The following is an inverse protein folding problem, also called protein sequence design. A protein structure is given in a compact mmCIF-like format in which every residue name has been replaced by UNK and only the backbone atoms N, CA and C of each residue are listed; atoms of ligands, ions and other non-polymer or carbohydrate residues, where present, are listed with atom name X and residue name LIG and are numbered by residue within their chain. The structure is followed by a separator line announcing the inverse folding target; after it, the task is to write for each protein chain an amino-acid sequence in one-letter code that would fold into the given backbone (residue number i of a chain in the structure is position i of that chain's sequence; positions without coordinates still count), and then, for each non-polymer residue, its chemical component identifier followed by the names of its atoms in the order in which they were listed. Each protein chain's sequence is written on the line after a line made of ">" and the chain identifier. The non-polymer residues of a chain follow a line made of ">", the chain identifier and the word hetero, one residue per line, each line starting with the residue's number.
data_IF_328111409990
#
_entry.id   IF_328111409990
#
_cell.length_a   1.000
_cell.length_b   1.000
_cell.length_c   1.000
_cell.angle_alpha   90.00
_cell.angle_beta   90.00
_cell.angle_gamma   90.00
#
_symmetry.space_group_name_H-M   'P 1'
#
loop_
_entity.id
_entity.type
_entity.pdbx_description
1 polymer ?
#
# COMPACT_ATOMS: atom_id res chain seq x y z
N UNK A 1 -9.18 -33.18 27.55
CA UNK A 1 -7.79 -33.25 26.17
C UNK A 1 -8.62 -32.71 25.17
N UNK A 2 -10.02 -32.65 24.57
CA UNK A 2 -10.88 -32.26 23.31
C UNK A 2 -10.53 -31.04 23.19
N UNK A 3 -11.28 -30.21 24.48
CA UNK A 3 -11.63 -28.48 24.31
C UNK A 3 -10.25 -28.10 23.71
N UNK A 4 -9.20 -28.25 23.91
CA UNK A 4 -8.21 -27.72 23.87
C UNK A 4 -7.10 -27.61 22.56
N UNK A 5 -7.77 -29.37 21.65
CA UNK A 5 -7.30 -29.19 20.56
C UNK A 5 -8.20 -28.11 19.15
N UNK A 6 -9.50 -27.80 20.07
CA UNK A 6 -10.86 -27.08 19.30
C UNK A 6 -10.08 -25.88 19.03
N UNK A 7 -9.62 -25.22 20.31
CA UNK A 7 -9.58 -24.02 20.29
C UNK A 7 -8.26 -23.01 19.86
N UNK A 8 -7.12 -24.16 19.63
CA UNK A 8 -6.11 -24.08 18.58
C UNK A 8 -6.43 -24.22 17.29
N UNK A 9 -7.30 -24.55 16.97
CA UNK A 9 -7.71 -25.10 15.51
C UNK A 9 -8.64 -23.65 15.14
N UNK A 10 -9.24 -23.44 16.25
CA UNK A 10 -9.96 -22.37 15.86
C UNK A 10 -9.28 -20.93 15.21
N UNK A 11 -7.79 -20.57 16.50
CA UNK A 11 -7.12 -19.56 16.01
C UNK A 11 -6.65 -19.72 15.20
N UNK A 12 -5.64 -21.07 14.56
CA UNK A 12 -4.88 -21.41 13.09
C UNK A 12 -6.00 -21.42 12.01
N UNK A 13 -7.22 -21.36 12.19
CA UNK A 13 -8.17 -20.98 10.94
C UNK A 13 -8.68 -19.60 10.78
N UNK A 14 -8.63 -18.81 12.23
CA UNK A 14 -9.20 -17.35 12.14
C UNK A 14 -7.68 -16.32 11.44
N UNK A 15 -6.81 -16.81 12.10
CA UNK A 15 -5.03 -16.14 11.34
C UNK A 15 -4.91 -17.03 9.96
N UNK A 16 -5.34 -17.94 9.45
CA UNK A 16 -5.59 -18.20 7.83
C UNK A 16 -6.42 -17.48 7.36
N UNK A 17 -7.81 -17.46 7.30
CA UNK A 17 -8.77 -16.55 6.93
C UNK A 17 -8.07 -15.05 6.91
N UNK A 18 -7.59 -14.40 7.77
CA UNK A 18 -7.43 -13.32 7.60
C UNK A 18 -6.34 -13.11 6.52
N UNK A 19 -5.01 -13.87 6.93
CA UNK A 19 -4.12 -13.73 5.66
C UNK A 19 -4.60 -13.74 4.02
N UNK A 20 -5.62 -14.82 3.94
CA UNK A 20 -6.18 -15.21 2.83
C UNK A 20 -6.87 -14.22 2.14
N UNK A 21 -7.86 -13.27 3.31
CA UNK A 21 -8.70 -11.82 2.80
C UNK A 21 -7.62 -10.61 2.82
N UNK A 22 -6.24 -11.00 3.58
CA UNK A 22 -5.34 -9.79 3.06
C UNK A 22 -4.83 -10.08 1.82
N UNK A 23 -4.03 -11.11 1.71
CA UNK A 23 -4.04 -11.26 -0.54
C UNK A 23 -5.10 -11.25 -1.07
N UNK A 24 -6.47 -11.75 -1.40
CA UNK A 24 -7.40 -11.30 -1.99
C UNK A 24 -7.48 -9.67 -2.13
N UNK A 25 -7.44 -9.13 -0.96
CA UNK A 25 -7.31 -7.18 -1.17
C UNK A 25 -6.24 -6.58 -1.60
N UNK A 26 -5.19 -7.27 -1.51
CA UNK A 26 -3.86 -6.90 -2.28
C UNK A 26 -4.45 -7.19 -3.55
N UNK A 27 -4.26 -8.54 -4.13
CA UNK A 27 -4.62 -8.74 -5.40
C UNK A 27 -5.95 -7.82 -5.79
N UNK A 28 -6.77 -7.56 -5.69
CA UNK A 28 -7.65 -6.57 -5.84
C UNK A 28 -7.32 -5.43 -6.27
N UNK A 29 -6.62 -4.90 -5.08
CA UNK A 29 -6.21 -3.55 -5.73
C UNK A 29 -4.93 -2.92 -6.35
N UNK A 30 -4.43 -4.64 -6.72
CA UNK A 30 -3.35 -4.29 -7.91
C UNK A 30 -3.90 -4.46 -9.21
N UNK A 31 -4.91 -5.04 -9.24
CA UNK A 31 -6.79 -5.31 -10.44
C UNK A 31 -6.30 -4.15 -11.09
N UNK A 32 -7.22 -3.27 -9.98
CA UNK A 32 -7.70 -1.97 -9.41
C UNK A 32 -6.76 -1.23 -10.43
N UNK A 33 -5.25 -1.01 -9.87
CA UNK A 33 -4.62 0.15 -10.87
C UNK A 33 -4.12 -0.07 -11.71
N UNK A 34 -3.93 -1.79 -12.30
CA UNK A 34 -2.62 -1.83 -13.13
C UNK A 34 -4.31 -1.69 -14.38
N UNK A 35 -5.78 -2.62 -14.54
CA UNK A 35 -6.69 -2.16 -15.10
C UNK A 35 -7.50 -1.36 -15.26
N UNK A 36 -7.86 -0.72 -14.29
CA UNK A 36 -8.57 0.99 -14.74
C UNK A 36 -8.06 2.16 -14.64
N UNK A 37 -6.75 2.20 -13.63
CA UNK A 37 -6.43 3.53 -13.04
C UNK A 37 -5.10 3.70 -14.41
N UNK A 38 -4.54 2.54 -14.75
CA UNK A 38 -2.84 3.40 -15.76
C UNK A 38 -4.08 4.01 -17.07
N UNK A 39 -5.25 2.26 -17.47
CA UNK A 39 -5.76 3.02 -18.50
C UNK A 39 -7.19 4.02 -18.46
N UNK A 40 -7.14 4.50 -17.08
CA UNK A 40 -7.90 5.97 -17.12
C UNK A 40 -6.88 7.15 -17.22
N UNK A 41 -5.96 7.01 -17.05
CA UNK A 41 -4.82 7.89 -17.02
C UNK A 41 -4.82 8.26 -18.63
N UNK A 42 -4.48 6.81 -19.42
CA UNK A 42 -4.45 7.12 -21.00
C UNK A 42 -5.40 7.73 -21.71
N UNK A 43 -6.46 7.29 -21.22
CA UNK A 43 -7.55 7.77 -21.74
C UNK A 43 -7.92 9.48 -21.47
N UNK A 44 -7.41 10.10 -20.30
CA UNK A 44 -7.71 11.31 -19.79
C UNK A 44 -7.00 12.04 -20.90
N UNK A 45 -5.32 12.00 -20.52
CA UNK A 45 -4.18 12.04 -21.65
C UNK A 45 -5.42 12.36 -23.21
N UNK A 46 -5.81 11.32 -23.65
CA UNK A 46 -6.57 11.09 -25.05
C UNK A 46 -7.06 12.21 -25.09
N UNK A 47 -8.46 12.32 -23.82
CA UNK A 47 -9.53 13.27 -24.02
C UNK A 47 -9.07 14.55 -24.45
N UNK A 48 -8.51 14.82 -23.22
CA UNK A 48 -7.62 16.47 -23.43
C UNK A 48 -7.04 16.67 -24.57
N UNK A 49 -6.44 15.63 -25.61
CA UNK A 49 -5.57 15.89 -26.83
C UNK A 49 -6.82 15.76 -27.76
N UNK A 50 -7.92 15.49 -27.81
CA UNK A 50 -8.91 15.98 -28.60
C UNK A 50 -9.81 16.92 -28.19
N UNK A 51 -10.26 17.37 -27.02
CA UNK A 51 -10.79 18.40 -26.72
C UNK A 51 -9.93 19.64 -27.42
N UNK A 52 -8.39 19.82 -27.08
CA UNK A 52 -7.89 21.02 -27.65
C UNK A 52 -7.79 21.17 -29.27
N UNK A 53 -7.49 19.69 -29.32
CA UNK A 53 -8.21 20.22 -30.97
C UNK A 53 -9.29 20.01 -31.89
N UNK A 54 -10.80 19.63 -30.98
CA UNK A 54 -11.98 19.75 -31.03
C UNK A 54 -12.49 21.03 -30.62
N UNK A 55 -12.93 22.16 -31.03
CA UNK A 55 -13.40 23.02 -30.54
C UNK A 55 -14.80 22.82 -29.64
N UNK A 56 -14.83 21.44 -28.99
CA UNK A 56 -15.96 21.18 -28.29
C UNK A 56 -15.60 20.75 -26.66
N UNK A 57 -16.43 21.56 -25.88
CA UNK A 57 -16.12 21.50 -24.56
C UNK A 57 -16.82 20.88 -23.84
N UNK A 58 -17.23 19.90 -24.23
CA UNK A 58 -17.98 18.47 -23.70
C UNK A 58 -16.40 17.58 -23.34
N UNK A 59 -15.74 17.18 -24.13
CA UNK A 59 -14.69 16.32 -24.04
C UNK A 59 -13.67 16.82 -22.81
N UNK A 60 -13.61 18.01 -22.61
CA UNK A 60 -13.06 18.47 -21.70
C UNK A 60 -13.70 18.16 -19.89
N UNK A 61 -15.00 18.09 -20.24
CA UNK A 61 -15.86 17.33 -18.54
C UNK A 61 -15.61 16.19 -18.57
N UNK A 62 -15.62 15.55 -19.66
CA UNK A 62 -15.32 13.96 -19.62
C UNK A 62 -13.99 13.87 -18.62
N UNK A 63 -12.70 14.45 -19.57
CA UNK A 63 -11.62 14.17 -18.68
C UNK A 63 -11.38 14.92 -17.46
N UNK A 64 -12.25 15.56 -16.93
CA UNK A 64 -12.18 16.25 -15.50
C UNK A 64 -12.91 15.03 -14.78
N UNK A 65 -13.64 14.47 -15.24
CA UNK A 65 -14.97 13.53 -14.42
C UNK A 65 -13.64 12.00 -14.29
N UNK A 66 -13.06 11.74 -15.35
CA UNK A 66 -11.95 11.05 -14.91
C UNK A 66 -10.66 11.00 -14.15
N UNK A 67 -10.28 12.51 -14.11
CA UNK A 67 -9.10 12.93 -13.57
C UNK A 67 -9.72 12.96 -11.86
N UNK A 68 -11.15 12.62 -11.32
CA UNK A 68 -11.92 13.14 -10.67
C UNK A 68 -12.13 11.71 -10.01
N UNK A 69 -12.53 10.77 -11.03
CA UNK A 69 -12.56 9.24 -10.66
C UNK A 69 -11.19 8.84 -10.12
N UNK A 70 -10.26 9.52 -10.85
CA UNK A 70 -8.52 8.26 -10.65
C UNK A 70 -8.67 9.16 -9.13
N UNK A 71 -8.56 10.73 -8.87
CA UNK A 71 -8.11 10.73 -7.24
C UNK A 71 -8.96 10.76 -6.28
N UNK A 72 -10.35 10.18 -6.61
CA UNK A 72 -10.94 9.55 -5.93
C UNK A 72 -10.70 8.14 -5.53
N UNK A 73 -10.56 7.43 -6.53
CA UNK A 73 -10.32 5.85 -6.30
C UNK A 73 -8.72 5.98 -5.94
N UNK A 74 -7.77 6.35 -6.16
CA UNK A 74 -6.39 6.78 -5.17
C UNK A 74 -6.52 6.72 -3.43
N UNK A 75 -7.45 7.78 -3.42
CA UNK A 75 -7.70 7.84 -1.74
C UNK A 75 -8.76 6.72 -0.85
N UNK A 76 -9.42 6.46 -1.89
CA UNK A 76 -10.30 5.61 -0.99
C UNK A 76 -9.26 4.34 -0.85
N UNK A 77 -8.81 3.45 -1.75
CA UNK A 77 -7.60 2.66 -1.59
C UNK A 77 -6.42 3.21 -0.70
N UNK A 78 -5.96 3.97 -0.33
CA UNK A 78 -5.29 4.44 0.75
C UNK A 78 -6.28 4.25 2.30
N UNK A 79 -7.13 4.83 1.82
CA UNK A 79 -7.94 4.60 3.19
C UNK A 79 -8.29 3.67 3.82
N UNK A 80 -8.64 2.33 2.76
CA UNK A 80 -8.83 0.88 3.04
C UNK A 80 -8.06 0.48 3.85
N UNK A 81 -6.83 0.37 3.00
CA UNK A 81 -5.50 -0.01 3.77
C UNK A 81 -4.71 0.91 4.94
N UNK A 82 -5.39 2.11 5.27
CA UNK A 82 -5.14 3.05 6.26
C UNK A 82 -5.68 2.36 7.46
N UNK A 83 -7.24 2.18 7.36
CA UNK A 83 -8.19 1.75 8.25
C UNK A 83 -7.76 0.13 8.97
N UNK A 84 -7.62 -0.71 7.91
CA UNK A 84 -7.03 -2.01 7.80
C UNK A 84 -5.93 -1.98 9.13
N UNK A 85 -5.08 -1.02 9.26
CA UNK A 85 -4.10 -0.86 9.67
C UNK A 85 -4.28 -0.56 11.03
N UNK A 86 -5.19 0.22 11.47
CA UNK A 86 -5.94 1.37 12.30
C UNK A 86 -6.37 -0.14 13.18
N UNK A 87 -7.20 -0.93 12.78
CA UNK A 87 -8.23 -2.05 13.40
C UNK A 87 -6.83 -3.33 13.55
N UNK A 88 -6.17 -3.76 12.97
CA UNK A 88 -4.86 -4.28 13.13
C UNK A 88 -4.26 -3.90 14.57
N UNK A 89 -3.95 -2.83 14.73
CA UNK A 89 -3.13 -2.25 15.54
C UNK A 89 -4.11 -2.02 16.66
N UNK A 90 -5.16 -1.78 16.78
CA UNK A 90 -6.21 -2.03 18.00
C UNK A 90 -6.09 -3.86 18.19
N UNK A 91 -6.36 -4.44 17.75
CA UNK A 91 -6.68 -6.52 17.97
C UNK A 91 -5.35 -6.62 18.77
N UNK A 92 -4.18 -6.04 18.10
CA UNK A 92 -2.60 -6.88 18.24
C UNK A 92 -2.72 -7.03 19.73
N UNK A 93 -2.65 -5.96 20.07
CA UNK A 93 -2.20 -6.03 21.81
C UNK A 93 -3.80 -6.54 22.75
N UNK A 94 -4.82 -6.68 22.40
CA UNK A 94 -5.59 -8.11 23.12
C UNK A 94 -5.33 -9.16 22.66
N UNK A 95 -4.96 -9.62 21.13
CA UNK A 95 -4.50 -11.02 21.21
C UNK A 95 -2.93 -11.21 22.19
N UNK A 96 -2.27 -10.80 22.39
CA UNK A 96 -0.52 -10.60 22.82
C UNK A 96 -1.47 -10.72 24.63
N UNK A 97 -2.06 -9.90 25.25
CA UNK A 97 -2.47 -9.80 26.60
C UNK A 97 -3.30 -11.34 26.92
N UNK A 98 -3.82 -11.82 25.60
CA UNK A 98 -4.64 -12.92 25.77
C UNK A 98 -3.89 -14.54 26.05
N UNK A 99 -2.49 -14.17 24.80
CA UNK A 99 -1.80 -15.19 24.72
C UNK A 99 -0.95 -15.28 26.03
N UNK A 100 -0.42 -14.12 26.58
CA UNK A 100 0.34 -14.25 28.18
C UNK A 100 -0.50 -14.68 29.16
N UNK A 101 -1.43 -14.28 29.24
CA UNK A 101 -2.12 -15.28 30.58
C UNK A 101 -2.66 -16.32 30.20
N UNK A 102 -2.92 -17.06 28.42
CA UNK A 102 -3.10 -18.56 28.74
C UNK A 102 -1.38 -19.39 28.59
N UNK A 103 -0.55 -18.79 28.78
CA UNK A 103 1.03 -19.20 29.20
C UNK A 103 1.30 -19.33 29.99
N UNK A 104 1.12 -17.96 30.81
CA UNK A 104 1.29 -17.88 32.34
C UNK A 104 0.57 -18.82 33.48
N UNK A 105 -0.15 -19.65 33.04
CA UNK A 105 -0.96 -20.37 33.75
C UNK A 105 -0.50 -22.03 33.42
N UNK A 106 0.23 -22.03 32.33
CA UNK A 106 0.73 -23.69 32.48
C UNK A 106 1.92 -24.34 32.76
N UNK A 107 2.58 -22.80 32.67
CA UNK A 107 4.06 -22.83 33.05
C UNK A 107 4.43 -23.02 34.44
N UNK A 108 3.16 -22.56 35.44
CA UNK A 108 3.20 -22.48 37.07
C UNK A 108 3.85 -24.07 37.85
N UNK A 109 3.56 -25.01 36.78
CA UNK A 109 3.29 -26.47 37.50
C UNK A 109 4.38 -26.88 37.79
N UNK A 110 5.65 -26.54 37.69
CA UNK A 110 6.80 -27.86 37.74
C UNK A 110 7.62 -26.76 38.62
N UNK A 111 8.23 -26.77 39.45
CA UNK A 111 8.83 -26.56 40.76
C UNK A 111 10.55 -26.70 40.36
N UNK A 112 11.53 -25.92 39.66
CA UNK A 112 13.12 -26.13 39.99
C UNK A 112 13.10 -26.09 37.97
N UNK A 113 12.95 -26.94 37.00
CA UNK A 113 13.45 -26.96 35.48
C UNK A 113 12.58 -26.11 35.04
N UNK A 114 11.41 -25.41 35.27
CA UNK A 114 10.48 -24.83 34.47
C UNK A 114 11.21 -23.31 34.12
N UNK A 115 12.44 -22.60 35.27
CA UNK A 115 12.50 -21.52 35.39
C UNK A 115 13.52 -21.03 34.44
N UNK A 116 14.42 -22.30 34.19
CA UNK A 116 15.58 -22.60 32.96
C UNK A 116 15.00 -22.61 31.86
N UNK A 117 14.21 -23.60 31.48
CA UNK A 117 13.86 -23.81 30.27
C UNK A 117 12.45 -22.45 29.70
N UNK A 118 11.74 -21.64 30.81
CA UNK A 118 11.41 -20.46 30.34
C UNK A 118 12.19 -19.51 29.92
N UNK A 119 13.72 -19.30 30.57
CA UNK A 119 14.54 -18.21 30.06
C UNK A 119 15.10 -18.70 28.79
N UNK A 120 15.34 -19.60 28.47
CA UNK A 120 15.82 -20.31 26.94
C UNK A 120 14.86 -19.99 26.33
N UNK A 121 13.56 -20.16 26.39
CA UNK A 121 12.66 -20.08 25.24
C UNK A 121 11.99 -18.57 25.46
N UNK A 122 12.22 -17.85 26.00
CA UNK A 122 11.99 -16.54 26.32
C UNK A 122 13.26 -15.91 25.64
N UNK A 123 14.49 -16.12 25.35
CA UNK A 123 15.25 -15.54 24.92
C UNK A 123 15.28 -16.08 23.20
N UNK A 124 15.03 -17.50 23.17
CA UNK A 124 14.88 -18.05 21.68
C UNK A 124 13.74 -17.23 20.92
N UNK A 125 12.97 -16.90 21.70
CA UNK A 125 11.63 -15.89 20.74
C UNK A 125 12.02 -14.56 20.89
N UNK A 126 12.54 -14.12 21.73
CA UNK A 126 13.45 -12.52 21.55
C UNK A 126 14.35 -12.49 20.65
N UNK A 127 15.04 -13.62 20.32
CA UNK A 127 16.11 -13.10 19.20
C UNK A 127 15.50 -13.32 18.38
N UNK A 128 14.62 -14.35 17.95
CA UNK A 128 13.90 -14.70 16.84
C UNK A 128 12.54 -13.12 16.49
N UNK A 129 12.19 -12.88 17.10
CA UNK A 129 11.59 -11.23 17.00
C UNK A 129 12.43 -10.14 16.95
N UNK A 130 13.40 -10.25 17.18
CA UNK A 130 14.56 -8.99 16.79
C UNK A 130 15.07 -9.07 15.21
N UNK A 131 15.86 -10.58 15.02
CA UNK A 131 16.37 -10.83 13.67
C UNK A 131 14.89 -10.73 12.82
N UNK A 132 13.46 -10.91 13.21
CA UNK A 132 12.44 -10.31 12.05
C UNK A 132 12.15 -9.21 11.97
N UNK A 133 12.32 -8.43 13.18
CA UNK A 133 12.25 -6.77 12.89
C UNK A 133 13.26 -5.68 12.06
N UNK A 134 14.71 -6.60 12.07
CA UNK A 134 16.30 -6.18 11.34
C UNK A 134 15.66 -6.52 9.89
N UNK A 135 15.08 -8.01 9.47
CA UNK A 135 14.96 -8.05 7.98
C UNK A 135 13.95 -7.36 7.83
N UNK A 136 12.78 -7.05 8.65
CA UNK A 136 11.78 -6.19 8.32
C UNK A 136 11.92 -4.42 7.68
N UNK A 137 12.80 -4.11 8.33
CA UNK A 137 13.10 -2.95 7.96
C UNK A 137 14.64 -2.79 6.91
N UNK A 138 15.25 -3.25 6.78
CA UNK A 138 15.96 -3.51 5.56
C UNK A 138 15.44 -4.11 4.78
N UNK A 139 14.50 -4.77 4.42
CA UNK A 139 13.62 -5.53 2.94
C UNK A 139 12.63 -3.64 2.76
N UNK A 140 12.24 -3.10 4.19
CA UNK A 140 11.35 -1.91 3.71
C UNK A 140 12.60 -0.75 3.07
N UNK A 141 13.64 -0.61 3.67
CA UNK A 141 14.74 0.01 3.21
C UNK A 141 15.23 -0.13 1.55
N UNK A 142 15.02 -1.25 1.69
CA UNK A 142 15.38 -1.61 0.08
C UNK A 142 14.30 -0.94 -0.97
N UNK A 143 12.84 -1.58 -0.13
CA UNK A 143 11.55 -1.75 -1.08
C UNK A 143 11.33 -0.16 -1.51
N UNK A 144 11.62 1.21 -0.70
CA UNK A 144 11.44 2.46 -0.40
C UNK A 144 12.66 2.80 -1.55
N UNK A 145 13.75 2.78 -1.62
CA UNK A 145 14.73 3.03 -2.38
C UNK A 145 14.47 2.36 -4.04
N UNK A 146 13.77 1.25 -4.43
CA UNK A 146 13.66 0.77 -5.22
C UNK A 146 12.08 1.31 -5.92
N UNK A 147 11.44 1.79 -5.35
CA UNK A 147 9.81 2.43 -5.30
C UNK A 147 10.08 3.97 -5.96
N UNK A 148 11.18 3.97 -5.14
CA UNK A 148 11.69 6.14 -5.23
C UNK A 148 11.73 6.01 -6.52
N UNK A 149 12.09 5.48 -7.36
CA UNK A 149 13.14 5.24 -9.04
C UNK A 149 11.90 6.12 -9.53
N UNK A 150 10.94 5.11 -9.81
CA UNK A 150 9.48 5.39 -10.73
C UNK A 150 8.96 6.46 -10.39
N UNK A 151 8.56 7.12 -9.13
CA UNK A 151 8.26 8.04 -8.74
C UNK A 151 8.65 9.66 -9.12
N UNK A 152 10.12 9.19 -8.89
CA UNK A 152 10.86 10.35 -8.87
C UNK A 152 11.42 10.80 -10.80
N UNK A 153 11.19 9.66 -11.25
CA UNK A 153 11.07 9.47 -12.57
C UNK A 153 9.88 10.53 -13.42
N UNK A 154 8.86 9.82 -13.17
CA UNK A 154 7.59 11.20 -13.61
C UNK A 154 7.20 12.00 -12.92
N UNK A 155 8.03 12.16 -11.78
CA UNK A 155 8.01 13.93 -10.87
C UNK A 155 8.75 14.88 -11.88
N UNK A 156 9.80 14.32 -11.87
CA UNK A 156 10.72 15.28 -13.11
C UNK A 156 10.12 15.15 -14.75
N UNK A 157 9.54 14.68 -14.96
CA UNK A 157 8.93 14.16 -16.19
C UNK A 157 7.72 15.20 -16.54
N UNK A 158 6.66 15.28 -15.14
CA UNK A 158 5.42 16.63 -15.16
C UNK A 158 6.11 17.62 -14.78
N UNK A 159 7.59 17.80 -14.17
CA UNK A 159 7.84 19.32 -13.83
C UNK A 159 8.35 19.77 -15.65
N UNK A 160 9.52 18.87 -16.00
CA UNK A 160 9.70 19.24 -17.60
C UNK A 160 9.03 19.48 -18.53
N UNK A 161 7.89 18.70 -18.43
CA UNK A 161 6.77 18.87 -19.26
C UNK A 161 5.88 20.63 -18.71
N UNK A 162 5.80 21.10 -17.67
CA UNK A 162 5.28 22.27 -17.01
C UNK A 162 5.90 23.35 -17.33
N UNK A 163 7.17 23.36 -17.08
CA UNK A 163 8.48 24.16 -17.55
C UNK A 163 8.34 24.33 -19.09
N UNK A 164 8.78 23.48 -19.85
CA UNK A 164 8.14 23.31 -21.32
C UNK A 164 7.33 24.51 -21.60
N UNK A 165 5.76 24.05 -21.22
CA UNK A 165 4.38 24.78 -21.35
C UNK A 165 4.70 26.02 -20.88
N UNK A 166 5.82 26.51 -20.01
CA UNK A 166 5.87 27.68 -19.52
C UNK A 166 7.09 28.57 -20.31
N UNK A 167 7.88 27.75 -20.71
CA UNK A 167 8.41 28.45 -21.67
C UNK A 167 7.94 28.59 -23.29
N UNK A 168 7.17 27.59 -23.67
CA UNK A 168 6.37 27.99 -24.68
C UNK A 168 5.65 28.96 -24.89
N UNK A 169 4.96 29.52 -23.91
CA UNK A 169 3.88 30.37 -24.16
C UNK A 169 4.05 31.42 -24.62
N UNK A 170 4.98 32.22 -24.59
CA UNK A 170 5.35 34.21 -25.17
C UNK A 170 5.96 33.78 -26.70
N UNK A 171 6.26 31.83 -26.91
CA UNK A 171 6.77 31.79 -28.33
C UNK A 171 5.69 31.21 -29.17
N UNK A 172 5.26 30.38 -28.64
CA UNK A 172 4.12 28.86 -28.98
C UNK A 172 2.81 29.74 -29.14
N UNK A 173 2.00 28.89 -30.44
CA UNK A 173 0.49 28.83 -30.35
C UNK A 173 -0.14 27.76 -28.75
N UNK A 174 -0.78 28.77 -28.94
CA UNK A 174 -1.52 28.02 -27.39
C UNK A 174 -2.03 26.70 -27.51
N UNK A 175 -2.01 26.23 -28.48
CA UNK A 175 -2.40 24.65 -28.76
C UNK A 175 -1.17 23.85 -28.19
N UNK A 176 -0.03 24.49 -28.52
CA UNK A 176 1.40 23.68 -28.03
C UNK A 176 1.59 23.38 -26.59
N UNK A 177 1.03 24.80 -26.04
CA UNK A 177 1.36 25.02 -24.85
C UNK A 177 0.35 24.20 -23.97
N UNK A 178 -0.84 23.75 -24.40
CA UNK A 178 -2.20 23.14 -23.75
C UNK A 178 -1.37 21.51 -23.84
N UNK A 179 -0.72 21.05 -25.05
CA UNK A 179 -0.01 20.26 -25.60
C UNK A 179 1.37 19.76 -24.26
N UNK A 180 1.54 20.16 -23.60
CA UNK A 180 3.02 20.13 -22.94
C UNK A 180 2.42 20.37 -21.70
N UNK A 181 0.95 21.38 -21.30
CA UNK A 181 0.28 21.64 -19.78
C UNK A 181 -0.42 19.80 -19.58
N UNK A 182 -0.67 19.48 -20.61
CA UNK A 182 -1.70 18.25 -20.58
C UNK A 182 -0.92 16.73 -20.49
N UNK A 183 0.39 17.07 -21.39
CA UNK A 183 1.40 15.80 -20.46
C UNK A 183 1.95 15.89 -19.51
N UNK A 184 2.48 17.25 -18.68
CA UNK A 184 3.17 17.74 -17.59
C UNK A 184 1.65 16.80 -16.36
N UNK A 185 0.08 17.06 -16.13
CA UNK A 185 -0.41 16.57 -15.88
C UNK A 185 -0.65 15.24 -15.32
N UNK A 186 -0.77 14.50 -17.34
CA UNK A 186 -0.86 13.14 -16.84
C UNK A 186 0.26 12.52 -16.40
N UNK A 187 1.82 13.19 -16.69
CA UNK A 187 2.74 11.97 -15.61
C UNK A 187 2.76 12.54 -13.98
N UNK A 188 1.71 13.45 -13.98
CA UNK A 188 2.01 13.71 -12.46
C UNK A 188 0.36 12.93 -11.67
N UNK A 189 -0.42 12.82 -12.73
CA UNK A 189 -0.77 11.43 -12.14
C UNK A 189 -0.51 9.97 -12.31
N UNK A 190 0.12 9.84 -13.17
CA UNK A 190 1.33 8.58 -13.10
C UNK A 190 2.10 8.58 -11.79
N UNK A 191 2.80 10.02 -11.21
CA UNK A 191 3.68 9.74 -9.76
C UNK A 191 2.58 9.70 -8.90
N UNK A 192 1.04 9.97 -9.01
CA UNK A 192 0.29 9.46 -7.96
C UNK A 192 -0.21 7.86 -7.73
N UNK A 193 -0.05 7.77 -8.54
CA UNK A 193 -0.41 6.13 -8.79
C UNK A 193 0.75 5.25 -8.67
N UNK A 194 1.47 5.75 -9.45
CA UNK A 194 3.03 4.91 -8.84
C UNK A 194 3.59 5.01 -7.05
N UNK A 195 3.52 6.53 -6.81
CA UNK A 195 3.11 6.54 -5.26
C UNK A 195 2.07 5.62 -4.35
N UNK A 196 0.73 5.74 -4.51
CA UNK A 196 -0.21 5.31 -4.13
C UNK A 196 0.06 3.15 -4.04
N UNK A 197 0.72 2.97 -5.60
CA UNK A 197 0.62 1.36 -5.20
C UNK A 197 2.41 0.99 -4.37
N UNK A 198 3.38 2.38 -4.33
CA UNK A 198 4.32 2.33 -3.48
C UNK A 198 3.78 1.81 -2.01
N UNK A 199 2.82 2.91 -1.75
CA UNK A 199 2.65 3.14 -0.30
C UNK A 199 1.67 2.05 0.43
N UNK A 200 0.97 1.39 -1.06
CA UNK A 200 0.26 -0.01 -0.56
C UNK A 200 1.10 -1.20 -0.26
N UNK A 201 1.50 -1.13 -1.18
CA UNK A 201 2.60 -2.47 -0.99
C UNK A 201 3.74 -2.66 0.47
N UNK A 202 3.99 -0.93 0.89
CA UNK A 202 4.61 -1.08 2.03
C UNK A 202 4.52 -1.40 2.53
N UNK A 203 2.61 -0.84 3.12
CA UNK A 203 1.44 -1.32 3.97
C UNK A 203 0.95 -2.86 4.24
N UNK A 204 0.95 -3.07 3.07
CA UNK A 204 0.77 -4.92 3.35
C UNK A 204 1.72 -5.45 3.55
N UNK A 205 3.27 -5.29 2.98
CA UNK A 205 4.21 -5.71 3.30
C UNK A 205 4.23 -6.04 5.39
N UNK A 206 4.15 -4.98 5.81
CA UNK A 206 4.03 -4.70 7.16
C UNK A 206 2.75 -5.24 7.78
N UNK A 207 1.62 -5.73 7.10
CA UNK A 207 0.60 -6.12 7.23
C UNK A 207 1.50 -7.71 7.64
N UNK A 208 1.85 -7.93 6.56
CA UNK A 208 2.14 -9.45 6.86
C UNK A 208 3.58 -9.99 7.60
N UNK A 209 4.19 -8.97 7.70
CA UNK A 209 5.57 -8.72 8.53
C UNK A 209 4.70 -9.03 10.37
N UNK A 210 4.06 -8.14 10.27
CA UNK A 210 3.35 -8.22 11.98
C UNK A 210 2.73 -9.77 12.12
N UNK A 211 2.04 -10.43 11.22
CA UNK A 211 1.12 -11.47 11.41
C UNK A 211 1.08 -12.27 11.04
N UNK A 212 2.65 -13.06 10.96
CA UNK A 212 3.54 -14.05 10.63
C UNK A 212 4.09 -14.98 11.97
N UNK A 213 3.29 -15.10 12.75
CA UNK A 213 3.24 -15.76 14.23
C UNK A 213 2.11 -16.63 14.17
#
# INVERSE_FOLDING_TARGET
>A
GSEMCIRDISGASTAAVFYHGVLLLVWLFQWILESVLLPGVSLYILLKFVNHLSREEMLGKMAELIETLISWGLRTLLGVVAGLQVVRGLVTPVMDSLKRSAIGKTAGTLPGVGNAVNAVTELVLTTAVLVRNSLGVVFLLVFLVVGAGPVIRYGLLALVYRFLAAVAQPVSDKRLVEVFSTMGEGCALLMRIQFTAEVLCMLTFLILMAGGI
#
